data_IF_403548790954
#
_entry.id   IF_403548790954
#
_cell.length_a   1.000
_cell.length_b   1.000
_cell.length_c   1.000
_cell.angle_alpha   90.00
_cell.angle_beta   90.00
_cell.angle_gamma   90.00
#
_symmetry.space_group_name_H-M   'P 1'
#
loop_
_entity.id
_entity.type
_entity.pdbx_description
1 polymer ?
#
# COMPACT_ATOMS: atom_id res chain seq x y z
N UNK A 1 -15.43 21.36 -37.47
CA UNK A 1 -15.19 19.75 -37.50
C UNK A 1 -15.47 19.02 -38.60
N UNK A 2 -14.79 18.20 -39.14
CA UNK A 2 -14.63 17.29 -40.18
C UNK A 2 -15.85 16.23 -40.05
N UNK A 3 -16.06 15.75 -41.59
CA UNK A 3 -17.04 15.30 -41.75
C UNK A 3 -16.84 13.24 -41.25
N UNK A 4 -15.30 13.56 -41.02
CA UNK A 4 -14.49 11.75 -40.96
C UNK A 4 -14.88 12.38 -39.48
N UNK A 5 -14.68 12.68 -38.25
CA UNK A 5 -14.93 12.46 -37.04
C UNK A 5 -16.50 12.15 -36.54
N UNK A 6 -17.16 12.41 -37.41
CA UNK A 6 -18.59 12.16 -36.73
C UNK A 6 -18.99 10.82 -37.03
N UNK A 7 -18.62 10.26 -38.59
CA UNK A 7 -18.53 8.87 -38.71
C UNK A 7 -17.80 7.63 -38.01
N UNK A 8 -16.94 8.31 -37.23
CA UNK A 8 -16.20 7.78 -36.63
C UNK A 8 -17.20 7.53 -35.09
N UNK A 9 -17.55 8.75 -34.80
CA UNK A 9 -18.37 7.98 -33.57
C UNK A 9 -19.60 7.40 -33.67
N UNK A 10 -20.23 7.44 -34.40
CA UNK A 10 -21.85 6.55 -35.25
C UNK A 10 -21.42 5.00 -34.89
N UNK A 11 -20.16 4.56 -36.09
CA UNK A 11 -19.55 3.91 -36.28
C UNK A 11 -19.73 2.94 -34.56
N UNK A 12 -18.97 3.61 -34.02
CA UNK A 12 -18.75 2.71 -32.30
C UNK A 12 -20.14 3.01 -31.33
N UNK A 13 -21.40 3.85 -31.53
CA UNK A 13 -22.20 3.91 -31.13
C UNK A 13 -23.26 3.00 -31.56
N UNK A 14 -22.92 2.27 -32.77
CA UNK A 14 -24.10 1.06 -33.70
C UNK A 14 -25.31 1.81 -34.05
N UNK A 15 -25.21 2.91 -34.22
CA UNK A 15 -26.95 3.11 -34.75
C UNK A 15 -27.01 3.36 -36.10
N UNK A 16 -27.80 2.35 -36.85
CA UNK A 16 -27.90 2.40 -37.97
C UNK A 16 -29.58 3.05 -37.82
N UNK A 17 -30.32 4.37 -38.40
CA UNK A 17 -31.16 4.53 -38.44
C UNK A 17 -32.07 4.05 -40.02
N UNK A 18 -32.67 3.07 -39.49
CA UNK A 18 -34.00 1.90 -40.11
C UNK A 18 -34.92 1.31 -39.83
N UNK A 19 -35.74 1.57 -39.38
CA UNK A 19 -37.15 1.03 -39.46
C UNK A 19 -37.58 -0.31 -38.56
N UNK A 20 -37.98 -0.49 -37.42
CA UNK A 20 -38.10 -1.47 -36.55
C UNK A 20 -39.80 -1.24 -35.90
N UNK A 21 -40.73 -2.07 -36.24
CA UNK A 21 -42.17 -2.13 -35.31
C UNK A 21 -41.85 -2.71 -34.00
N UNK A 22 -42.39 -2.51 -33.07
CA UNK A 22 -41.92 -2.91 -31.30
C UNK A 22 -42.25 -3.82 -31.24
N UNK A 23 -41.40 -5.19 -31.31
CA UNK A 23 -40.90 -6.32 -30.73
C UNK A 23 -41.25 -6.41 -29.43
N UNK A 24 -41.92 -7.46 -28.79
CA UNK A 24 -43.09 -7.34 -27.42
C UNK A 24 -41.43 -7.94 -26.35
N UNK A 25 -41.46 -7.17 -25.32
CA UNK A 25 -40.75 -7.76 -23.85
C UNK A 25 -40.37 -8.83 -23.73
N UNK A 26 -39.29 -9.68 -23.90
CA UNK A 26 -39.17 -11.32 -23.18
C UNK A 26 -38.52 -10.39 -22.13
N UNK A 27 -38.99 -10.32 -20.51
CA UNK A 27 -38.24 -10.40 -19.94
C UNK A 27 -37.85 -11.58 -19.08
N UNK A 28 -36.76 -12.27 -20.01
CA UNK A 28 -36.04 -12.97 -19.13
C UNK A 28 -34.73 -13.28 -19.98
N UNK A 29 -33.34 -12.51 -19.48
CA UNK A 29 -31.77 -12.81 -19.08
C UNK A 29 -31.14 -11.81 -18.65
N UNK A 30 -31.92 -10.37 -17.59
CA UNK A 30 -30.72 -9.75 -17.80
C UNK A 30 -30.23 -10.14 -16.36
N UNK A 31 -30.75 -11.16 -15.34
CA UNK A 31 -29.93 -11.54 -14.04
C UNK A 31 -28.68 -12.16 -14.17
N UNK A 32 -27.99 -12.98 -15.27
CA UNK A 32 -26.90 -14.08 -15.34
C UNK A 32 -26.03 -12.78 -15.93
N UNK A 33 -26.43 -11.87 -16.70
CA UNK A 33 -25.11 -10.56 -17.08
C UNK A 33 -24.76 -9.64 -16.42
N UNK A 34 -25.67 -9.86 -15.11
CA UNK A 34 -25.67 -8.62 -13.87
C UNK A 34 -24.49 -9.47 -13.03
N UNK A 35 -24.48 -10.43 -12.66
CA UNK A 35 -23.77 -11.37 -11.61
C UNK A 35 -22.41 -11.72 -12.42
N UNK A 36 -22.41 -11.74 -13.35
CA UNK A 36 -20.67 -12.10 -14.30
C UNK A 36 -19.91 -10.72 -13.64
N UNK A 37 -20.77 -9.63 -14.11
CA UNK A 37 -20.28 -8.06 -14.04
C UNK A 37 -19.97 -7.58 -12.32
N UNK A 38 -21.00 -8.73 -11.35
CA UNK A 38 -20.15 -8.08 -10.00
C UNK A 38 -19.24 -8.67 -9.92
N UNK A 39 -19.14 -10.10 -9.91
CA UNK A 39 -18.40 -11.14 -9.72
C UNK A 39 -16.90 -10.61 -10.56
N UNK A 40 -16.66 -10.48 -11.47
CA UNK A 40 -15.06 -9.55 -11.68
C UNK A 40 -14.86 -8.48 -11.35
N UNK A 41 -16.06 -7.27 -10.84
CA UNK A 41 -15.92 -6.20 -10.16
C UNK A 41 -15.22 -6.72 -8.42
N UNK A 42 -15.61 -7.55 -7.78
CA UNK A 42 -15.27 -7.87 -6.64
C UNK A 42 -14.11 -8.52 -6.55
N UNK A 43 -14.15 -9.51 -7.54
CA UNK A 43 -12.70 -10.23 -8.02
C UNK A 43 -11.45 -9.19 -8.35
N UNK A 44 -11.75 -8.29 -9.04
CA UNK A 44 -10.64 -6.79 -9.08
C UNK A 44 -10.76 -6.00 -8.06
N UNK A 45 -11.61 -6.17 -7.27
CA UNK A 45 -11.48 -5.29 -5.83
C UNK A 45 -10.50 -5.85 -5.20
N UNK A 46 -10.68 -7.42 -5.23
CA UNK A 46 -9.92 -8.13 -4.07
C UNK A 46 -8.46 -8.55 -4.55
N UNK A 47 -8.22 -8.69 -5.78
CA UNK A 47 -6.74 -7.75 -6.69
C UNK A 47 -6.16 -6.76 -6.23
N UNK A 48 -6.73 -5.49 -5.93
CA UNK A 48 -6.54 -4.18 -6.10
C UNK A 48 -6.47 -4.39 -4.01
N UNK A 49 -6.96 -5.03 -3.16
CA UNK A 49 -6.76 -5.47 -2.00
C UNK A 49 -5.03 -5.73 -1.82
N UNK A 50 -4.18 -6.21 -2.15
CA UNK A 50 -3.55 -7.16 -1.80
C UNK A 50 -1.91 -5.57 -2.44
N UNK A 51 -1.96 -4.48 -2.66
CA UNK A 51 -1.00 -3.56 -2.64
C UNK A 51 -0.72 -3.11 -1.02
N UNK A 52 0.22 -3.62 -0.35
CA UNK A 52 0.86 -3.41 0.73
C UNK A 52 0.88 -1.23 0.74
N UNK A 53 0.63 -1.05 1.60
CA UNK A 53 0.69 0.60 1.87
C UNK A 53 2.01 0.73 2.55
N UNK A 54 2.41 2.28 1.84
CA UNK A 54 3.50 2.14 2.42
C UNK A 54 3.97 3.23 3.93
N UNK A 55 4.23 2.76 4.78
CA UNK A 55 4.48 3.34 5.98
C UNK A 55 5.51 4.50 6.39
N UNK A 56 4.36 5.68 6.29
CA UNK A 56 5.29 7.15 6.36
C UNK A 56 6.38 6.78 7.80
N UNK A 57 7.63 7.17 7.58
CA UNK A 57 8.50 7.35 8.50
C UNK A 57 9.71 8.18 8.82
N UNK A 58 10.03 9.07 9.05
CA UNK A 58 10.71 10.01 9.96
C UNK A 58 12.06 9.06 10.73
N UNK A 59 13.31 9.29 9.91
CA UNK A 59 14.92 8.38 10.15
C UNK A 59 15.91 9.30 10.20
N UNK A 60 16.38 9.29 11.46
CA UNK A 60 17.56 10.30 12.51
C UNK A 60 18.29 9.60 12.90
N UNK A 61 19.74 10.57 12.69
CA UNK A 61 20.69 9.47 13.65
C UNK A 61 21.32 10.54 14.87
N UNK A 62 21.67 9.75 15.87
CA UNK A 62 22.55 10.16 16.69
C UNK A 62 23.95 9.68 17.18
N UNK A 63 25.10 10.26 17.49
CA UNK A 63 26.19 9.29 17.76
C UNK A 63 26.32 8.14 17.61
N UNK A 64 25.18 7.47 18.69
CA UNK A 64 25.20 6.33 18.97
C UNK A 64 23.86 5.29 19.09
N UNK A 65 22.96 6.06 18.01
CA UNK A 65 21.97 5.43 17.68
C UNK A 65 21.28 5.56 16.30
N UNK A 66 20.59 5.11 15.61
CA UNK A 66 19.09 5.36 14.66
C UNK A 66 18.20 5.37 15.61
N UNK A 67 17.64 6.45 14.85
CA UNK A 67 16.13 6.32 15.40
C UNK A 67 14.83 6.45 14.52
N UNK A 68 14.11 6.09 14.40
CA UNK A 68 12.58 5.84 13.60
C UNK A 68 11.69 6.01 14.18
N UNK A 69 11.01 7.27 13.86
CA UNK A 69 9.59 7.96 14.26
C UNK A 69 8.55 7.47 13.14
N UNK A 70 6.97 7.05 13.52
CA UNK A 70 6.37 6.98 12.80
C UNK A 70 4.90 6.96 13.24
N UNK A 71 4.03 7.32 12.62
CA UNK A 71 2.47 7.52 12.98
C UNK A 71 1.21 6.27 13.10
N UNK A 72 1.11 5.68 13.86
CA UNK A 72 0.33 4.64 13.14
C UNK A 72 -1.05 4.27 14.89
N UNK A 73 -1.71 5.64 14.48
CA UNK A 73 -2.65 5.74 14.81
C UNK A 73 -4.04 4.58 14.69
N UNK A 74 -4.57 3.83 15.45
CA UNK A 74 -5.89 3.05 15.57
C UNK A 74 -5.13 1.21 15.48
N UNK A 75 -3.63 1.12 15.36
CA UNK A 75 -2.80 0.05 15.62
C UNK A 75 -2.27 -0.70 16.79
N UNK A 76 -3.20 -1.47 16.93
CA UNK A 76 -2.18 -2.51 18.39
C UNK A 76 -0.96 -2.97 18.61
N UNK A 77 -0.21 -3.07 19.30
CA UNK A 77 1.33 -2.96 19.34
C UNK A 77 1.31 -4.39 18.78
N UNK A 78 0.56 -5.36 19.16
CA UNK A 78 0.30 -6.70 18.37
C UNK A 78 0.15 -7.03 17.29
N UNK A 79 -0.24 -5.77 16.46
CA UNK A 79 -0.27 -6.02 15.33
C UNK A 79 0.90 -5.92 14.07
N UNK A 80 1.54 -4.79 14.56
CA UNK A 80 3.12 -4.58 14.27
C UNK A 80 4.33 -5.90 14.64
N UNK A 81 4.86 -6.15 12.87
CA UNK A 81 5.86 -6.96 12.87
C UNK A 81 7.05 -5.92 12.89
N UNK A 82 8.04 -6.00 13.96
CA UNK A 82 9.58 -5.45 13.34
C UNK A 82 10.61 -6.69 12.78
N UNK A 83 11.16 -6.97 11.71
CA UNK A 83 12.04 -7.40 11.68
C UNK A 83 13.66 -6.68 11.40
N UNK A 84 14.61 -7.47 11.33
CA UNK A 84 15.83 -7.12 11.80
C UNK A 84 16.65 -7.60 10.85
N UNK A 85 17.51 -7.00 9.95
CA UNK A 85 18.62 -7.69 9.59
C UNK A 85 19.86 -7.04 9.72
N UNK A 86 21.16 -6.82 9.36
CA UNK A 86 22.70 -6.80 9.82
C UNK A 86 22.48 -5.31 9.59
N UNK A 87 22.03 -4.54 8.41
CA UNK A 87 21.82 -3.76 7.58
C UNK A 87 20.52 -2.75 7.43
N UNK A 88 19.64 -3.38 7.98
CA UNK A 88 18.31 -2.86 7.75
C UNK A 88 17.28 -3.35 8.86
N UNK A 89 16.12 -2.58 8.69
CA UNK A 89 14.89 -3.32 9.46
C UNK A 89 13.96 -2.69 9.09
N UNK A 90 12.52 -3.78 8.89
CA UNK A 90 11.75 -3.90 7.88
C UNK A 90 10.15 -3.61 8.93
N UNK A 91 9.14 -2.68 8.90
CA UNK A 91 8.03 -2.60 9.97
C UNK A 91 6.88 -2.80 8.80
N UNK A 92 6.34 -3.82 9.42
CA UNK A 92 5.18 -4.34 8.91
C UNK A 92 3.82 -4.46 10.03
N UNK A 93 2.50 -4.12 9.43
CA UNK A 93 1.60 -4.29 10.20
C UNK A 93 0.13 -4.00 9.73
N UNK A 94 -0.93 -3.72 10.37
CA UNK A 94 -2.26 -3.29 9.11
C UNK A 94 -2.78 -2.26 10.47
N UNK A 95 -3.64 -1.56 9.21
CA UNK A 95 -4.67 -0.24 9.71
C UNK A 95 -6.17 -0.83 9.72
N UNK A 96 -6.67 -1.09 10.87
CA UNK A 96 -8.38 -2.03 10.50
C UNK A 96 -8.92 -0.18 10.30
N UNK A 97 -10.23 -0.76 9.95
CA UNK A 97 -11.29 0.25 9.79
C UNK A 97 -12.84 -0.43 10.81
N UNK A 98 -13.16 -0.24 11.67
CA UNK A 98 -14.23 -0.90 12.38
C UNK A 98 -15.61 -0.93 11.38
N UNK A 99 -15.60 0.19 10.59
CA UNK A 99 -17.12 0.64 10.27
C UNK A 99 -16.30 0.34 8.75
N UNK A 100 -17.83 -0.79 8.11
CA UNK A 100 -17.65 -0.67 6.27
C UNK A 100 -18.35 0.05 5.95
N UNK A 101 -17.95 1.44 5.29
CA UNK A 101 -19.14 2.32 4.47
C UNK A 101 -18.44 2.25 3.07
N UNK A 102 -19.55 2.24 2.22
CA UNK A 102 -19.58 1.79 0.60
C UNK A 102 -19.43 2.71 -0.02
N UNK A 103 -17.95 2.54 -1.04
CA UNK A 103 -17.24 3.82 -1.47
C UNK A 103 -18.53 4.97 -1.85
N UNK A 104 -19.21 4.81 -2.63
CA UNK A 104 -20.14 6.03 -2.81
C UNK A 104 -20.40 6.62 -1.81
N UNK A 105 -20.48 6.10 -0.75
CA UNK A 105 -20.66 7.14 0.54
C UNK A 105 -19.44 8.56 0.78
N UNK A 106 -18.42 7.85 0.31
CA UNK A 106 -17.59 8.91 0.86
C UNK A 106 -17.64 10.52 -0.09
N UNK A 107 -17.47 11.46 1.26
CA UNK A 107 -17.38 12.50 0.36
C UNK A 107 -16.01 13.06 0.26
N UNK A 108 -15.34 12.46 0.84
CA UNK A 108 -13.70 12.49 0.77
C UNK A 108 -13.24 11.54 1.52
N UNK A 109 -11.62 10.54 1.08
CA UNK A 109 -11.28 9.80 2.03
C UNK A 109 -9.64 9.66 1.56
N UNK A 110 -8.95 10.31 2.67
CA UNK A 110 -7.57 10.45 2.77
C UNK A 110 -7.15 9.06 3.47
N UNK A 111 -7.64 8.95 4.77
CA UNK A 111 -7.17 7.63 5.82
C UNK A 111 -6.77 6.55 4.75
N UNK A 112 -5.66 6.08 5.18
CA UNK A 112 -5.06 5.12 4.69
C UNK A 112 -5.90 3.75 5.48
N UNK A 113 -6.39 2.39 4.90
CA UNK A 113 -6.79 1.66 5.98
C UNK A 113 -6.12 -0.24 4.99
N UNK A 114 -5.86 -0.25 5.69
CA UNK A 114 -5.44 -2.09 5.20
C UNK A 114 -3.76 -2.43 5.53
N UNK A 115 -2.90 -3.19 5.16
CA UNK A 115 -1.58 -3.79 5.47
C UNK A 115 -0.90 -3.07 4.97
N UNK A 116 0.40 -2.87 6.36
CA UNK A 116 1.29 -1.44 5.68
C UNK A 116 2.62 -2.30 5.79
N UNK A 117 3.71 -1.75 4.66
CA UNK A 117 5.35 -2.08 4.98
C UNK A 117 6.36 -1.18 5.18
N UNK A 118 7.43 -1.23 5.50
CA UNK A 118 7.90 0.07 5.10
C UNK A 118 9.51 -0.87 5.84
N UNK A 119 10.91 -0.56 4.28
CA UNK A 119 12.04 -1.17 4.99
C UNK A 119 12.85 0.00 4.70
N UNK A 120 14.27 0.17 5.92
CA UNK A 120 15.05 0.85 5.37
C UNK A 120 16.06 0.40 6.01
N UNK A 121 16.86 1.13 4.95
CA UNK A 121 18.87 0.37 4.64
C UNK A 121 19.14 1.23 5.56
N UNK A 122 20.09 0.74 6.63
CA UNK A 122 20.68 1.62 7.40
C UNK A 122 22.36 1.63 6.98
N UNK A 123 22.74 2.93 7.09
CA UNK A 123 24.59 3.08 6.57
C UNK A 123 25.37 2.66 7.62
N UNK A 124 25.05 1.87 8.54
CA UNK A 124 26.42 1.64 9.64
C UNK A 124 25.04 0.28 10.23
N UNK A 125 26.19 -0.80 10.50
CA UNK A 125 25.22 -1.81 11.51
C UNK A 125 24.66 -1.60 12.94
N UNK A 126 23.75 -2.37 13.34
CA UNK A 126 23.29 -1.70 14.73
C UNK A 126 23.69 -3.64 15.43
N UNK A 127 23.20 -3.39 17.11
CA UNK A 127 23.76 -4.05 17.69
C UNK A 127 22.00 -4.32 18.25
N UNK A 128 21.60 -5.74 17.18
CA UNK A 128 20.20 -5.84 17.53
C UNK A 128 19.55 -6.34 19.02
N UNK A 129 20.44 -6.80 19.59
CA UNK A 129 19.97 -7.34 21.09
C UNK A 129 19.66 -6.05 22.06
N UNK A 130 20.20 -4.92 21.71
CA UNK A 130 19.94 -3.73 22.10
C UNK A 130 18.75 -2.82 21.42
N UNK A 131 18.07 -2.82 21.02
CA UNK A 131 17.29 -2.61 20.27
C UNK A 131 15.45 -2.33 20.97
N UNK A 132 15.13 -1.35 21.01
CA UNK A 132 13.97 -0.77 21.88
C UNK A 132 12.87 0.07 20.63
N UNK A 133 11.77 -0.59 20.99
CA UNK A 133 10.43 0.14 20.41
C UNK A 133 9.68 0.12 21.13
N UNK A 134 8.72 1.15 20.92
CA UNK A 134 7.78 1.64 22.06
C UNK A 134 6.56 2.97 21.57
N UNK A 135 5.65 2.38 21.59
CA UNK A 135 4.21 3.24 21.57
C UNK A 135 3.89 4.29 22.45
N UNK A 136 3.62 5.34 21.71
CA UNK A 136 3.47 6.51 22.95
C UNK A 136 2.41 7.53 21.52
N UNK A 137 1.34 7.25 22.55
CA UNK A 137 0.03 8.71 21.45
C UNK A 137 -0.14 8.33 20.09
N UNK A 138 -0.16 7.00 19.76
CA UNK A 138 -0.28 6.64 18.47
C UNK A 138 0.95 6.83 17.56
N UNK A 139 2.39 7.19 18.47
CA UNK A 139 3.69 6.90 17.86
C UNK A 139 4.46 6.13 17.53
N UNK A 140 4.96 5.30 17.45
CA UNK A 140 5.79 4.40 17.22
C UNK A 140 7.45 5.45 17.04
N UNK A 141 8.23 4.72 18.22
CA UNK A 141 9.36 4.86 18.18
C UNK A 141 10.56 3.68 18.52
N UNK A 142 11.23 3.41 17.61
CA UNK A 142 12.16 2.64 17.14
C UNK A 142 13.35 2.91 17.30
N UNK A 143 14.68 2.80 18.44
CA UNK A 143 15.81 2.85 18.87
C UNK A 143 16.44 1.90 18.51
N UNK A 144 17.80 1.72 17.53
CA UNK A 144 18.85 1.40 16.68
C UNK A 144 19.77 1.33 17.34
N UNK A 145 20.81 1.01 18.43
CA UNK A 145 22.14 1.20 18.69
C UNK A 145 22.63 1.01 17.98
N UNK A 146 23.71 1.76 18.00
CA UNK A 146 25.10 1.62 16.30
C UNK A 146 25.92 0.29 16.76
N UNK A 147 26.26 -0.49 16.25
CA UNK A 147 27.24 -1.54 15.73
C UNK A 147 28.81 -0.68 16.27
N UNK A 148 29.30 -0.99 17.63
CA UNK A 148 30.59 0.09 17.88
C UNK A 148 31.80 -1.35 17.38
N UNK A 149 31.76 -1.10 16.06
CA UNK A 149 33.24 -2.06 15.25
C UNK A 149 34.70 -1.34 15.45
N UNK A 150 35.15 -1.15 17.18
CA UNK A 150 36.10 -0.77 17.69
C UNK A 150 37.57 -1.24 16.78
N UNK A 151 37.45 -1.99 15.91
CA UNK A 151 38.42 -2.28 14.92
C UNK A 151 38.62 -1.89 13.17
N UNK A 152 38.71 -0.82 13.06
CA UNK A 152 39.45 -0.83 11.85
C UNK A 152 40.38 -1.77 11.70
N UNK A 153 39.89 -2.41 10.60
CA UNK A 153 40.91 -3.20 10.00
C UNK A 153 42.08 -2.69 8.53
N UNK A 154 43.25 -1.92 9.39
CA UNK A 154 44.08 -1.20 8.12
C UNK A 154 44.88 -2.46 6.97
N UNK A 155 44.46 -2.58 5.70
CA UNK A 155 44.82 -3.64 4.82
C UNK A 155 45.99 -2.96 4.43
N UNK A 156 47.19 -3.61 3.55
CA UNK A 156 48.44 -3.46 3.53
C UNK A 156 48.00 -3.73 1.97
N UNK A 157 48.20 -2.63 0.57
CA UNK A 157 48.57 -3.02 -0.53
C UNK A 157 49.39 -3.38 -0.53
N UNK A 158 49.51 -4.98 -1.36
CA UNK A 158 50.77 -5.41 -2.10
C UNK A 158 50.82 -5.13 -3.63
N UNK A 159 51.88 -4.76 -3.96
CA UNK A 159 52.45 -4.98 -5.30
C UNK A 159 52.14 -6.36 -6.43
N UNK A 160 51.43 -6.01 -7.49
CA UNK A 160 51.46 -7.77 -8.17
C UNK A 160 52.61 -7.77 -8.93
#
# INVERSE_FOLDING_TARGET
MDKDTKNFFEKLAGINNGNEEPMPMSTQNSKQNIEEKLDEKESLGEIFEEAEGELAVDVYQTPSAFIIESTIAGVNPEDIDISLSPDSITIKGKREKEERIKTENYIHQECYWGRFSRTIILPQEIDPDKVQASIKNGVLKITLPKLNKTKTKKIKVKFE
#
